data_IF_131006675617
#
_entry.id   IF_131006675617
#
_cell.length_a   1.000
_cell.length_b   1.000
_cell.length_c   1.000
_cell.angle_alpha   90.00
_cell.angle_beta   90.00
_cell.angle_gamma   90.00
#
_symmetry.space_group_name_H-M   'P 1'
#
loop_
_entity.id
_entity.type
_entity.pdbx_description
1 polymer ?
#
# COMPACT_ATOMS: atom_id res chain seq x y z
N UNK A 1 -6.11 -47.78 80.94
CA UNK A 1 -7.02 -46.64 79.82
C UNK A 1 -6.32 -46.35 79.00
N UNK A 2 -6.92 -47.58 77.88
CA UNK A 2 -6.39 -47.43 76.67
C UNK A 2 -7.42 -46.61 75.16
N UNK A 3 -6.83 -45.44 75.06
CA UNK A 3 -7.56 -44.66 74.05
C UNK A 3 -7.15 -45.37 72.59
N UNK A 4 -9.00 -45.72 72.30
CA UNK A 4 -8.71 -46.34 71.20
C UNK A 4 -9.32 -45.52 69.99
N UNK A 5 -7.83 -45.20 69.17
CA UNK A 5 -8.29 -44.13 67.83
C UNK A 5 -9.33 -45.10 67.16
N UNK A 6 -10.28 -44.77 67.17
CA UNK A 6 -11.14 -45.02 65.83
C UNK A 6 -10.64 -44.54 64.65
N UNK A 7 -10.08 -45.38 63.82
CA UNK A 7 -9.53 -45.49 62.45
C UNK A 7 -11.10 -44.86 61.44
N UNK A 8 -11.55 -44.08 61.45
CA UNK A 8 -12.82 -44.15 60.84
C UNK A 8 -11.97 -43.67 59.15
N UNK A 9 -11.72 -44.70 58.02
CA UNK A 9 -12.04 -44.46 57.04
C UNK A 9 -12.36 -43.60 56.26
N UNK A 10 -12.23 -42.36 55.47
CA UNK A 10 -12.89 -41.60 54.47
C UNK A 10 -13.72 -42.86 53.59
N UNK A 11 -14.84 -43.29 53.69
CA UNK A 11 -15.37 -43.93 52.28
C UNK A 11 -15.47 -42.72 51.28
N UNK A 12 -14.90 -42.34 50.71
CA UNK A 12 -14.86 -41.57 49.17
C UNK A 12 -16.07 -42.01 48.96
N UNK A 13 -17.11 -41.80 49.01
CA UNK A 13 -18.67 -42.13 48.29
C UNK A 13 -17.88 -41.77 46.80
N UNK A 14 -18.43 -43.24 46.06
CA UNK A 14 -17.94 -43.39 44.44
C UNK A 14 -18.58 -42.19 43.50
N UNK A 15 -19.51 -41.96 44.34
CA UNK A 15 -20.36 -40.16 43.39
C UNK A 15 -19.81 -39.17 43.75
N UNK A 16 -18.98 -39.14 44.55
CA UNK A 16 -17.63 -37.88 44.88
C UNK A 16 -17.01 -37.96 43.80
N UNK A 17 -15.67 -39.20 43.31
CA UNK A 17 -15.38 -39.25 42.56
C UNK A 17 -15.56 -38.76 41.32
N UNK A 18 -16.75 -39.75 40.51
CA UNK A 18 -17.57 -39.65 39.44
C UNK A 18 -17.76 -37.90 39.36
N UNK A 19 -18.16 -37.14 40.42
CA UNK A 19 -18.92 -36.22 40.30
C UNK A 19 -17.44 -34.80 39.92
N UNK A 20 -16.26 -35.11 40.86
CA UNK A 20 -15.23 -34.63 40.37
C UNK A 20 -14.80 -34.74 38.84
N UNK A 21 -15.35 -35.88 38.20
CA UNK A 21 -14.73 -35.94 37.19
C UNK A 21 -15.60 -35.74 36.02
N UNK A 22 -16.64 -35.51 36.64
CA UNK A 22 -17.74 -35.13 35.07
C UNK A 22 -17.75 -33.79 34.72
N UNK A 23 -17.33 -33.18 36.25
CA UNK A 23 -16.74 -31.74 36.55
C UNK A 23 -15.86 -31.18 35.85
N UNK A 24 -14.69 -31.69 35.75
CA UNK A 24 -13.84 -31.19 34.62
C UNK A 24 -13.57 -31.58 33.61
N UNK A 25 -14.62 -32.57 33.38
CA UNK A 25 -14.84 -32.83 31.66
C UNK A 25 -15.96 -31.23 31.57
N UNK A 26 -17.05 -31.12 31.58
CA UNK A 26 -17.63 -30.10 31.81
C UNK A 26 -17.03 -28.54 31.57
N UNK A 27 -16.33 -28.36 32.73
CA UNK A 27 -15.04 -26.99 32.33
C UNK A 27 -14.25 -26.76 31.34
N UNK A 28 -13.75 -28.42 31.10
CA UNK A 28 -12.87 -28.89 29.46
C UNK A 28 -13.58 -28.14 28.44
N UNK A 29 -14.83 -28.67 28.38
CA UNK A 29 -15.39 -28.58 27.01
C UNK A 29 -15.97 -26.83 27.58
N UNK A 30 -16.54 -26.63 28.54
CA UNK A 30 -16.50 -25.00 28.16
C UNK A 30 -15.65 -24.41 27.79
N UNK A 31 -14.34 -24.47 28.43
CA UNK A 31 -13.11 -23.92 28.03
C UNK A 31 -12.80 -23.89 26.65
N UNK A 32 -12.82 -25.11 25.66
CA UNK A 32 -12.65 -25.33 24.63
C UNK A 32 -13.89 -25.01 23.40
N UNK A 33 -15.06 -24.66 24.09
CA UNK A 33 -15.98 -23.73 22.88
C UNK A 33 -15.64 -22.48 23.79
N UNK A 34 -15.64 -22.10 24.80
CA UNK A 34 -15.15 -20.78 24.86
C UNK A 34 -13.95 -20.15 23.72
N UNK A 35 -13.00 -20.85 23.74
CA UNK A 35 -11.58 -20.66 22.75
C UNK A 35 -11.99 -20.82 21.21
N UNK A 36 -12.92 -21.59 20.81
CA UNK A 36 -13.41 -21.40 19.54
C UNK A 36 -14.21 -20.41 19.21
N UNK A 37 -15.28 -20.17 20.12
CA UNK A 37 -16.05 -19.02 20.03
C UNK A 37 -14.76 -17.80 19.59
N UNK A 38 -14.09 -17.52 20.87
CA UNK A 38 -13.12 -16.29 20.67
C UNK A 38 -12.79 -16.44 18.92
N UNK A 39 -12.39 -17.58 18.37
CA UNK A 39 -11.48 -17.06 17.12
C UNK A 39 -12.50 -17.03 15.79
N UNK A 40 -13.99 -16.98 16.16
CA UNK A 40 -14.16 -16.51 15.27
C UNK A 40 -15.00 -15.38 15.06
N UNK A 41 -14.91 -14.54 16.60
CA UNK A 41 -14.96 -13.43 16.29
C UNK A 41 -14.16 -12.66 16.31
N UNK A 42 -12.46 -12.86 16.15
CA UNK A 42 -11.55 -12.24 15.80
C UNK A 42 -11.63 -12.15 13.92
N UNK A 43 -12.13 -13.37 13.70
CA UNK A 43 -12.00 -13.64 11.83
C UNK A 43 -13.23 -12.84 11.55
N UNK A 44 -14.56 -12.84 12.11
CA UNK A 44 -15.29 -11.68 11.80
C UNK A 44 -15.00 -10.30 12.34
N UNK A 45 -14.22 -9.79 12.88
CA UNK A 45 -13.64 -8.19 13.28
C UNK A 45 -12.95 -8.09 12.19
N UNK A 46 -11.64 -9.03 11.79
CA UNK A 46 -10.80 -8.67 10.92
C UNK A 46 -11.58 -8.18 9.35
N UNK A 47 -12.63 -9.21 9.05
CA UNK A 47 -13.31 -9.21 7.94
C UNK A 47 -14.02 -7.81 7.76
N UNK A 48 -14.79 -7.78 8.41
CA UNK A 48 -15.17 -6.56 9.05
C UNK A 48 -14.90 -5.44 8.73
N UNK A 49 -13.63 -5.16 9.09
CA UNK A 49 -12.95 -4.22 9.55
C UNK A 49 -12.08 -4.34 7.89
N UNK A 50 -11.84 -5.22 7.38
CA UNK A 50 -11.14 -5.12 6.10
C UNK A 50 -12.05 -4.88 4.96
N UNK A 51 -13.64 -5.06 5.70
CA UNK A 51 -14.28 -4.63 3.99
C UNK A 51 -14.60 -3.21 4.57
N UNK A 52 -14.86 -2.69 5.72
CA UNK A 52 -15.06 -1.27 5.83
C UNK A 52 -13.94 -0.31 5.15
N UNK A 53 -12.51 -1.23 5.13
CA UNK A 53 -11.35 -0.40 5.08
C UNK A 53 -11.38 -0.03 3.45
N UNK A 54 -11.95 -0.98 2.54
CA UNK A 54 -12.20 -1.46 0.93
C UNK A 54 -13.20 -0.20 0.93
N UNK A 55 -14.00 0.35 1.17
CA UNK A 55 -14.65 1.16 1.66
C UNK A 55 -14.48 2.36 1.63
N UNK A 56 -13.79 2.93 2.80
CA UNK A 56 -13.14 4.22 2.65
C UNK A 56 -12.47 4.17 1.63
N UNK A 57 -11.58 3.51 1.57
CA UNK A 57 -10.27 3.71 -0.01
C UNK A 57 -10.84 3.77 -1.06
N UNK A 58 -12.39 3.85 -1.66
CA UNK A 58 -13.17 4.25 -2.53
C UNK A 58 -13.51 5.59 -3.15
N UNK A 59 -14.29 5.94 -1.60
CA UNK A 59 -14.93 8.02 -2.35
C UNK A 59 -13.18 8.36 -2.52
N UNK A 60 -11.68 8.18 -1.92
CA UNK A 60 -10.62 8.27 -2.02
C UNK A 60 -10.32 8.54 -3.59
N UNK A 61 -10.93 7.66 -4.19
CA UNK A 61 -10.41 7.71 -5.66
C UNK A 61 -11.30 8.06 -7.00
N UNK A 62 -12.28 8.59 -6.19
CA UNK A 62 -13.71 8.82 -6.71
C UNK A 62 -13.99 10.20 -7.24
N UNK A 63 -13.39 10.97 -6.47
CA UNK A 63 -13.47 12.22 -6.67
C UNK A 63 -12.02 13.26 -6.67
N UNK A 64 -12.18 13.72 -7.73
CA UNK A 64 -11.48 15.33 -7.95
C UNK A 64 -10.15 15.38 -8.09
N UNK A 65 -9.69 16.35 -9.18
CA UNK A 65 -8.26 16.19 -9.94
C UNK A 65 -7.03 16.68 -9.10
N UNK A 66 -7.41 17.08 -7.77
CA UNK A 66 -5.92 17.11 -6.87
C UNK A 66 -6.12 16.46 -5.62
N UNK A 67 -4.93 16.08 -5.84
CA UNK A 67 -4.50 15.12 -4.54
C UNK A 67 -4.75 14.94 -3.09
N UNK A 68 -5.27 14.06 -2.22
CA UNK A 68 -6.28 14.19 -1.36
C UNK A 68 -5.36 13.34 -0.03
N UNK A 69 -5.64 13.71 0.89
CA UNK A 69 -5.15 13.13 2.00
C UNK A 69 -6.67 13.13 3.12
N UNK A 70 -6.75 11.46 4.03
CA UNK A 70 -7.31 10.87 4.47
C UNK A 70 -6.56 10.00 5.70
N UNK A 71 -7.03 10.52 6.95
CA UNK A 71 -6.63 9.25 7.94
C UNK A 71 -7.51 8.36 8.37
N UNK A 72 -7.17 7.33 8.36
CA UNK A 72 -7.98 5.78 8.78
C UNK A 72 -7.57 5.96 10.02
N UNK A 73 -8.63 6.18 10.73
CA UNK A 73 -9.01 5.31 12.13
C UNK A 73 -9.73 4.06 12.45
N UNK A 74 -8.63 3.44 13.40
CA UNK A 74 -8.96 2.17 13.27
C UNK A 74 -8.89 1.91 15.49
N UNK A 75 -9.91 1.25 15.66
CA UNK A 75 -10.35 1.18 17.25
C UNK A 75 -9.12 0.05 18.15
N UNK A 76 -9.04 -0.45 17.27
CA UNK A 76 -7.60 -1.25 17.68
C UNK A 76 -5.88 -1.17 17.08
N UNK A 77 -4.77 -1.46 17.80
CA UNK A 77 -3.31 -1.91 17.00
C UNK A 77 -3.88 -2.78 16.08
N UNK A 78 -3.41 -2.35 14.78
CA UNK A 78 -4.00 -3.01 13.14
C UNK A 78 -2.45 -3.12 12.50
N UNK A 79 -2.51 -4.54 12.20
CA UNK A 79 -1.11 -4.75 11.22
C UNK A 79 -1.79 -5.04 9.85
N UNK A 80 -1.64 -4.02 9.03
CA UNK A 80 -2.46 -4.30 7.34
C UNK A 80 -0.95 -5.10 6.58
N UNK A 81 -0.83 -6.27 5.79
CA UNK A 81 -0.64 -6.89 5.07
C UNK A 81 -0.85 -6.57 3.88
N UNK A 82 0.09 -6.41 2.39
CA UNK A 82 0.10 -5.81 1.57
C UNK A 82 1.24 -7.03 0.95
N UNK A 83 -0.14 -7.87 -0.17
CA UNK A 83 0.91 -8.44 -1.56
C UNK A 83 0.09 -7.94 -2.45
N UNK A 84 1.68 -7.95 -3.41
CA UNK A 84 1.19 -7.32 -4.84
C UNK A 84 1.37 -8.24 -5.20
N UNK A 85 0.67 -8.94 -6.91
CA UNK A 85 1.03 -9.65 -7.72
C UNK A 85 1.07 -8.79 -9.31
N UNK A 86 2.49 -8.98 -9.52
CA UNK A 86 2.68 -8.16 -10.82
C UNK A 86 1.82 -8.82 -12.58
N UNK A 87 1.81 -8.26 -13.08
CA UNK A 87 0.90 -8.53 -14.71
C UNK A 87 1.62 -9.88 -14.80
N UNK A 88 0.81 -10.82 -15.41
CA UNK A 88 0.88 -11.76 -16.11
C UNK A 88 -0.11 -12.22 -17.28
N UNK A 89 -0.09 -12.97 -18.15
CA UNK A 89 -0.58 -13.67 -19.33
C UNK A 89 -2.16 -13.84 -18.63
N UNK A 90 -2.52 -14.23 -17.71
CA UNK A 90 -3.90 -14.84 -17.19
C UNK A 90 -4.47 -13.44 -16.40
N UNK A 91 -3.99 -12.97 -16.11
CA UNK A 91 -3.85 -11.61 -15.50
C UNK A 91 -3.33 -10.40 -15.41
N UNK A 92 -3.76 -9.38 -16.63
CA UNK A 92 -2.42 -8.71 -17.81
C UNK A 92 -2.57 -7.36 -17.01
N UNK A 93 -3.28 -7.44 -16.01
CA UNK A 93 -3.48 -5.89 -14.95
C UNK A 93 -2.79 -5.99 -13.31
N UNK A 94 -2.39 -7.58 -12.96
CA UNK A 94 -1.92 -7.80 -11.98
C UNK A 94 -3.35 -7.67 -10.94
N UNK A 95 -2.67 -7.88 -9.52
CA UNK A 95 -3.92 -7.61 -8.44
C UNK A 95 -3.25 -7.18 -7.03
N UNK A 96 -3.46 -6.50 -6.32
CA UNK A 96 -2.90 -6.09 -5.16
C UNK A 96 -3.84 -6.76 -4.01
N UNK A 97 -3.54 -8.05 -3.35
CA UNK A 97 -4.52 -8.46 -1.81
C UNK A 97 -3.91 -7.38 -0.72
N UNK A 98 -4.81 -7.39 -0.15
CA UNK A 98 -4.51 -6.55 1.13
C UNK A 98 -5.49 -7.66 2.42
N UNK A 99 -4.90 -7.63 3.72
CA UNK A 99 -5.67 -8.28 4.48
C UNK A 99 -5.08 -7.64 5.68
N UNK A 100 -5.94 -7.99 7.02
CA UNK A 100 -5.66 -7.20 8.21
C UNK A 100 -5.57 -7.96 9.19
N UNK A 101 -4.82 -8.16 10.34
CA UNK A 101 -4.57 -8.77 11.82
C UNK A 101 -5.08 -7.71 12.50
N UNK A 102 -5.71 -8.03 13.64
CA UNK A 102 -5.99 -6.93 14.45
C UNK A 102 -5.49 -7.47 16.22
N UNK A 103 -4.71 -6.90 16.73
CA UNK A 103 -4.36 -6.99 18.06
C UNK A 103 -5.33 -7.88 18.97
N UNK A 104 -5.24 -9.09 19.37
CA UNK A 104 -6.23 -9.54 20.62
C UNK A 104 -6.15 -8.19 21.87
N UNK A 105 -6.94 -8.35 21.91
CA UNK A 105 -7.39 -7.53 23.70
C UNK A 105 -6.54 -8.33 24.71
N UNK A 106 -6.34 -9.63 24.58
CA UNK A 106 -6.08 -10.56 25.41
C UNK A 106 -4.47 -11.46 24.90
N UNK A 107 -3.66 -10.61 25.15
CA UNK A 107 -2.34 -11.03 24.73
C UNK A 107 -1.48 -10.07 24.00
N UNK A 108 -0.04 -10.49 24.40
CA UNK A 108 0.53 -9.61 23.88
C UNK A 108 1.39 -9.58 22.58
N UNK A 109 0.94 -11.02 22.11
CA UNK A 109 1.52 -11.32 20.90
C UNK A 109 0.38 -11.36 19.67
N UNK A 110 0.72 -10.63 18.28
CA UNK A 110 0.00 -11.09 17.08
C UNK A 110 -0.19 -12.36 16.93
N UNK A 111 -1.04 -12.64 16.38
CA UNK A 111 -2.20 -13.75 15.97
C UNK A 111 -1.89 -13.32 14.17
N UNK A 112 -1.93 -14.56 14.02
CA UNK A 112 -1.68 -15.01 12.47
C UNK A 112 -3.18 -14.85 11.56
N UNK A 113 -4.10 -13.25 10.99
CA UNK A 113 -4.99 -13.32 10.68
C UNK A 113 -5.31 -14.47 9.57
N UNK A 114 -6.38 -15.03 9.74
CA UNK A 114 -6.34 -16.01 8.76
C UNK A 114 -7.84 -15.58 7.79
N UNK A 115 -7.94 -14.21 8.01
CA UNK A 115 -8.84 -13.35 6.92
C UNK A 115 -8.73 -13.51 5.73
N UNK A 116 -9.64 -13.85 5.03
CA UNK A 116 -9.26 -13.89 3.44
C UNK A 116 -8.92 -12.56 3.09
N UNK A 117 -7.89 -12.56 2.06
CA UNK A 117 -7.52 -11.07 1.45
C UNK A 117 -8.35 -10.66 0.70
N UNK A 118 -8.56 -9.09 0.61
CA UNK A 118 -9.62 -8.65 -0.33
C UNK A 118 -8.29 -8.52 -1.60
N UNK A 119 -8.78 -8.51 -2.81
CA UNK A 119 -7.51 -8.53 -4.04
C UNK A 119 -8.66 -6.79 -4.59
N UNK A 120 -7.56 -6.02 -5.26
CA UNK A 120 -8.31 -4.84 -6.10
C UNK A 120 -7.13 -4.92 -6.93
N UNK A 121 -7.74 -5.15 -8.44
CA UNK A 121 -7.76 -5.12 -9.82
C UNK A 121 -6.86 -3.54 -9.99
N UNK A 122 -7.79 -2.20 -9.59
CA UNK A 122 -7.84 -1.10 -9.95
C UNK A 122 -7.15 -0.13 -8.92
N UNK A 123 -6.56 -0.64 -7.61
CA UNK A 123 -5.89 0.12 -6.99
C UNK A 123 -4.58 -0.02 -6.55
N UNK A 124 -3.59 1.01 -6.22
CA UNK A 124 -2.17 1.05 -6.78
C UNK A 124 -1.78 1.23 -5.04
N UNK A 125 -1.31 0.85 -3.98
CA UNK A 125 -1.12 0.87 -2.98
C UNK A 125 0.49 1.00 -2.94
N UNK A 126 1.34 1.87 -2.36
CA UNK A 126 2.81 2.12 -1.87
C UNK A 126 2.03 1.83 -0.48
N UNK A 127 2.27 1.06 0.61
CA UNK A 127 2.90 0.74 1.91
C UNK A 127 3.92 1.27 2.35
N UNK A 128 4.25 1.75 3.19
CA UNK A 128 5.17 1.97 4.24
C UNK A 128 5.74 0.75 4.96
N UNK A 129 5.69 -0.01 4.38
CA UNK A 129 5.69 -1.41 5.02
C UNK A 129 7.07 -2.00 5.13
N UNK A 130 7.29 -2.89 5.55
CA UNK A 130 8.56 -4.14 5.91
C UNK A 130 7.76 -5.29 5.12
N UNK A 131 9.31 -5.85 5.03
CA UNK A 131 9.01 -7.52 4.44
C UNK A 131 8.85 -8.46 5.62
N UNK A 132 7.72 -9.29 5.81
CA UNK A 132 7.91 -10.40 6.28
C UNK A 132 8.24 -11.84 5.74
N UNK A 133 8.12 -12.79 6.87
CA UNK A 133 8.55 -14.18 6.48
C UNK A 133 8.57 -14.57 5.37
N UNK A 134 7.46 -14.40 4.41
CA UNK A 134 6.55 -14.89 3.19
C UNK A 134 7.30 -13.59 2.58
N UNK A 135 8.36 -13.98 1.37
CA UNK A 135 8.82 -13.55 -0.18
C UNK A 135 7.31 -12.64 -0.66
N UNK A 136 7.40 -11.31 -1.27
CA UNK A 136 5.88 -11.01 -1.79
C UNK A 136 5.15 -10.10 -0.84
N UNK A 137 4.99 -10.58 0.46
CA UNK A 137 4.27 -10.15 1.37
C UNK A 137 4.81 -8.96 2.49
N UNK A 138 4.20 -8.09 2.76
CA UNK A 138 4.93 -6.56 3.35
C UNK A 138 3.80 -6.57 4.54
N UNK A 139 4.64 -6.25 5.43
CA UNK A 139 3.45 -5.59 6.50
C UNK A 139 3.91 -4.06 7.48
N UNK A 140 2.76 -3.28 7.54
CA UNK A 140 2.49 -2.13 8.50
C UNK A 140 1.64 -2.60 9.54
N UNK A 141 2.54 -1.87 10.82
CA UNK A 141 1.91 -2.28 12.06
C UNK A 141 1.49 -0.85 12.70
N UNK A 142 0.30 0.04 12.66
CA UNK A 142 -0.08 1.02 13.44
C UNK A 142 -1.23 0.79 14.82
N UNK A 143 -0.99 1.76 14.97
CA UNK A 143 -1.67 1.31 16.93
C UNK A 143 -3.27 2.17 16.19
N UNK A 144 -3.34 3.46 16.02
CA UNK A 144 -4.97 3.35 16.42
C UNK A 144 -5.20 4.20 14.42
N UNK A 145 -3.63 4.59 13.90
CA UNK A 145 -4.09 5.76 12.72
C UNK A 145 -3.31 5.05 11.57
N UNK A 146 -3.70 5.21 10.28
CA UNK A 146 -3.25 5.27 9.05
C UNK A 146 -3.11 6.55 8.20
N UNK A 147 -1.94 6.84 7.70
CA UNK A 147 -2.36 8.02 6.60
C UNK A 147 -2.11 7.49 5.32
N UNK A 148 -3.40 7.97 4.56
CA UNK A 148 -3.40 7.78 2.92
C UNK A 148 -3.04 9.08 2.40
N UNK A 149 -2.58 9.36 1.57
CA UNK A 149 -2.18 10.32 0.56
C UNK A 149 -2.76 9.75 -0.61
N UNK A 150 -3.49 10.16 -1.57
CA UNK A 150 -4.15 10.02 -2.69
C UNK A 150 -3.42 10.92 -3.68
N UNK A 151 -2.85 10.32 -4.56
CA UNK A 151 -2.09 11.27 -5.98
C UNK A 151 -2.57 10.99 -7.40
N UNK A 152 -3.73 11.65 -8.05
CA UNK A 152 -3.73 11.11 -9.29
C UNK A 152 -1.87 11.08 -10.24
N UNK A 153 -1.90 10.12 -10.74
CA UNK A 153 -0.61 9.68 -12.20
C UNK A 153 -1.16 10.35 -13.23
N UNK A 154 -0.31 11.01 -13.75
CA UNK A 154 -0.54 11.20 -15.26
C UNK A 154 0.93 10.70 -16.02
N UNK A 155 0.02 10.57 -17.94
CA UNK A 155 1.06 9.47 -18.82
C UNK A 155 0.95 9.43 -19.72
N UNK A 156 0.54 10.27 -20.80
CA UNK A 156 0.08 12.41 -20.27
C UNK A 156 -0.97 12.04 -19.77
N UNK A 157 -2.22 11.42 -19.84
CA UNK A 157 -3.43 11.42 -19.07
C UNK A 157 -3.23 10.77 -18.13
N UNK A 158 -4.51 10.80 -16.85
CA UNK A 158 -4.74 11.05 -15.55
C UNK A 158 -4.74 8.59 -15.75
N UNK A 159 -3.91 8.05 -14.99
CA UNK A 159 -3.97 6.79 -15.70
C UNK A 159 -4.43 6.02 -14.76
N UNK A 160 -4.04 6.32 -13.35
CA UNK A 160 -5.03 5.78 -12.17
C UNK A 160 -4.52 6.86 -10.73
N UNK A 161 -5.26 6.52 -9.38
CA UNK A 161 -4.98 7.13 -8.63
C UNK A 161 -3.90 6.50 -7.58
N UNK A 162 -3.13 6.81 -7.44
CA UNK A 162 -1.70 6.00 -6.23
C UNK A 162 -2.04 6.47 -5.16
N UNK A 163 -2.03 5.06 -4.06
CA UNK A 163 -2.26 5.45 -2.35
C UNK A 163 -0.62 5.33 -1.83
N UNK A 164 -0.54 6.17 -1.24
CA UNK A 164 0.67 5.82 -0.42
C UNK A 164 -0.07 5.72 0.90
N UNK A 165 0.65 5.13 1.47
CA UNK A 165 0.08 4.44 3.07
C UNK A 165 1.02 4.66 3.88
N UNK A 166 0.82 5.15 4.99
CA UNK A 166 2.19 4.84 6.36
C UNK A 166 1.26 4.71 7.63
N UNK A 167 2.13 4.42 8.12
CA UNK A 167 1.38 4.14 10.34
C UNK A 167 1.71 5.76 10.80
N UNK A 168 0.82 5.76 11.81
CA UNK A 168 1.48 6.77 12.86
C UNK A 168 2.70 6.28 13.86
N UNK A 169 3.14 4.68 13.78
CA UNK A 169 4.34 4.36 14.43
C UNK A 169 5.61 5.13 13.83
N UNK A 170 5.42 4.71 12.12
CA UNK A 170 6.75 5.48 11.10
C UNK A 170 6.79 7.10 11.29
N UNK A 171 7.93 7.54 11.74
CA UNK A 171 8.28 8.99 11.97
C UNK A 171 9.00 9.10 10.76
N UNK A 172 9.12 10.06 9.96
CA UNK A 172 10.08 10.77 8.84
C UNK A 172 10.38 11.70 9.01
N UNK A 173 11.71 12.23 8.97
CA UNK A 173 12.81 13.71 8.81
C UNK A 173 12.96 13.64 7.35
N UNK A 174 12.66 15.24 6.92
CA UNK A 174 13.06 15.30 5.64
C UNK A 174 14.48 16.66 6.07
N UNK A 175 15.86 16.44 5.31
CA UNK A 175 16.48 17.33 5.53
C UNK A 175 16.92 17.47 3.88
N UNK A 176 16.98 19.05 3.45
CA UNK A 176 17.41 19.80 2.58
C UNK A 176 16.21 19.98 0.70
N UNK A 177 14.48 19.31 1.82
CA UNK A 177 13.62 18.87 1.02
C UNK A 177 13.41 20.44 0.34
N UNK A 178 13.02 20.69 -1.01
CA UNK A 178 12.72 21.50 -1.72
C UNK A 178 11.53 22.38 -1.20
N UNK A 179 11.28 23.32 -1.14
CA UNK A 179 10.56 24.65 -0.87
C UNK A 179 9.07 24.00 -1.16
N UNK A 180 9.08 23.93 -2.53
CA UNK A 180 7.61 23.67 -3.19
C UNK A 180 7.22 21.88 -2.57
N UNK A 181 7.93 21.02 -2.28
CA UNK A 181 7.69 19.77 -1.84
C UNK A 181 7.24 19.78 -0.38
N UNK A 182 7.73 20.91 0.75
CA UNK A 182 8.03 21.45 2.03
C UNK A 182 6.21 21.73 1.77
N UNK A 183 5.71 22.68 1.25
CA UNK A 183 4.74 23.51 1.45
C UNK A 183 3.66 22.72 1.21
N UNK A 184 4.07 21.35 0.57
CA UNK A 184 2.75 20.62 -0.17
C UNK A 184 2.71 19.77 0.63
N UNK A 185 3.39 19.09 1.30
CA UNK A 185 3.53 18.04 2.78
C UNK A 185 2.89 18.55 3.94
N UNK A 186 3.22 19.70 3.99
CA UNK A 186 2.89 20.81 5.28
C UNK A 186 1.19 20.58 5.32
N UNK A 187 0.83 20.91 3.97
CA UNK A 187 -0.93 21.60 3.91
C UNK A 187 -1.59 20.06 4.24
N UNK A 188 -0.84 18.97 4.46
CA UNK A 188 -1.36 17.55 4.44
C UNK A 188 -1.60 17.81 6.51
N UNK A 189 -1.09 19.02 7.36
CA UNK A 189 -0.83 18.27 8.54
C UNK A 189 -0.85 16.55 9.00
N UNK A 190 0.35 16.38 8.61
CA UNK A 190 0.61 15.18 9.20
C UNK A 190 1.50 15.19 10.36
N UNK A 191 1.05 14.45 11.39
CA UNK A 191 1.73 14.70 12.88
C UNK A 191 3.48 14.17 13.32
N UNK A 192 3.46 12.98 11.65
CA UNK A 192 4.80 11.63 12.02
C UNK A 192 5.68 12.71 10.89
N UNK A 193 5.51 13.79 10.08
CA UNK A 193 6.61 14.27 9.52
C UNK A 193 7.23 15.63 9.62
N UNK A 194 8.44 15.12 9.65
CA UNK A 194 8.94 16.39 10.51
C UNK A 194 10.00 17.19 8.94
N UNK A 195 10.72 18.17 9.16
CA UNK A 195 11.32 18.95 8.65
C UNK A 195 13.02 20.01 9.27
N UNK A 196 12.92 19.32 10.40
CA UNK A 196 13.79 20.30 11.64
C UNK A 196 14.04 19.09 12.53
N UNK A 197 15.02 18.89 13.15
CA UNK A 197 15.24 18.40 14.49
C UNK A 197 15.19 16.94 14.58
N UNK A 198 16.07 16.31 13.22
CA UNK A 198 15.65 14.75 13.03
C UNK A 198 16.89 13.92 13.55
N UNK A 199 15.97 13.07 14.63
CA UNK A 199 16.54 12.20 15.29
C UNK A 199 17.49 10.65 14.64
N UNK A 200 18.12 10.91 14.49
CA UNK A 200 18.50 9.62 13.68
C UNK A 200 18.25 7.94 14.31
N UNK A 201 17.48 7.74 15.52
CA UNK A 201 17.47 6.65 16.22
C UNK A 201 15.98 6.56 16.44
N UNK A 202 15.01 7.25 16.24
CA UNK A 202 13.80 7.20 16.18
C UNK A 202 12.81 7.15 14.52
N UNK A 203 13.74 8.11 13.66
CA UNK A 203 13.01 8.70 12.58
C UNK A 203 13.21 8.09 11.58
N UNK A 204 13.19 7.73 10.44
CA UNK A 204 13.66 7.47 9.38
C UNK A 204 14.01 8.77 8.36
N UNK A 205 15.07 9.37 8.26
CA UNK A 205 15.87 10.58 7.54
C UNK A 205 15.60 9.94 6.49
N UNK A 206 15.46 11.40 5.53
CA UNK A 206 15.62 11.18 4.13
C UNK A 206 16.06 12.39 3.76
N UNK A 207 17.01 12.45 3.01
CA UNK A 207 17.79 13.37 2.33
C UNK A 207 17.40 13.15 1.16
N UNK A 208 17.01 15.13 0.77
CA UNK A 208 17.31 15.39 -0.84
C UNK A 208 18.96 15.76 -1.17
N UNK A 209 19.14 15.83 -2.04
CA UNK A 209 20.70 16.00 -3.31
C UNK A 209 21.22 17.24 -1.87
N UNK A 210 22.09 17.24 -1.67
CA UNK A 210 22.77 18.12 -0.70
C UNK A 210 22.69 18.46 0.79
N UNK A 211 22.03 17.59 1.08
CA UNK A 211 22.10 17.16 2.17
C UNK A 211 22.93 16.87 2.66
N UNK A 212 23.44 17.23 4.25
CA UNK A 212 24.67 16.58 5.21
C UNK A 212 24.63 15.90 6.14
N UNK A 213 24.74 14.08 6.33
CA UNK A 213 24.68 13.40 7.48
C UNK A 213 24.30 12.03 7.08
N UNK A 214 24.16 11.71 8.22
CA UNK A 214 23.05 9.92 7.69
C UNK A 214 21.75 9.44 7.18
N UNK A 215 21.90 8.92 5.96
CA UNK A 215 20.53 9.51 5.74
C UNK A 215 20.22 7.83 5.28
N UNK A 216 18.80 7.61 6.01
CA UNK A 216 18.39 6.20 5.65
C UNK A 216 17.73 6.48 4.40
N UNK A 217 17.28 7.24 3.27
CA UNK A 217 16.77 7.02 2.47
C UNK A 217 17.52 8.13 1.66
N UNK A 218 18.20 8.55 0.49
CA UNK A 218 18.94 9.32 -0.53
C UNK A 218 17.76 9.54 -1.42
N UNK A 219 17.24 11.11 -1.72
CA UNK A 219 16.42 11.86 -3.22
C UNK A 219 17.88 12.31 -3.95
N UNK A 220 18.07 12.15 -4.86
CA UNK A 220 18.94 12.61 -6.09
C UNK A 220 17.44 12.86 -7.09
N UNK A 221 17.13 14.15 -6.87
CA UNK A 221 16.72 14.83 -7.79
C UNK A 221 16.63 15.23 -8.86
N UNK A 222 17.90 15.55 -9.76
CA UNK A 222 18.52 15.79 -10.82
C UNK A 222 18.91 13.92 -11.52
N UNK A 223 18.35 12.99 -10.71
CA UNK A 223 18.63 12.14 -11.87
C UNK A 223 17.07 11.36 -12.14
N UNK A 224 16.09 11.20 -11.08
CA UNK A 224 14.60 11.05 -10.71
C UNK A 224 14.88 9.87 -9.87
N UNK A 225 16.01 9.67 -9.03
CA UNK A 225 15.98 8.35 -8.30
C UNK A 225 16.48 8.51 -6.77
N UNK A 226 15.73 7.63 -6.27
CA UNK A 226 15.72 7.39 -4.67
C UNK A 226 16.20 6.16 -4.55
N UNK A 227 17.52 6.00 -3.32
CA UNK A 227 18.28 4.66 -3.03
C UNK A 227 18.06 4.93 -1.46
N UNK A 228 17.69 3.66 -0.96
CA UNK A 228 17.38 3.16 -0.01
C UNK A 228 18.71 2.57 1.17
N UNK A 229 18.76 2.64 2.28
CA UNK A 229 19.84 1.86 2.88
C UNK A 229 19.80 0.23 3.05
N UNK A 230 20.47 0.09 3.14
CA UNK A 230 20.40 -1.76 2.71
C UNK A 230 19.34 -2.44 1.51
N UNK A 231 18.80 -1.58 0.33
CA UNK A 231 18.42 -2.04 -0.80
C UNK A 231 19.68 -1.83 -2.12
N UNK A 232 19.85 -2.91 -2.97
CA UNK A 232 20.84 -2.94 -3.42
C UNK A 232 20.71 -1.90 -4.82
N UNK A 233 19.62 -1.71 -5.10
CA UNK A 233 19.50 -1.21 -6.53
C UNK A 233 18.42 0.06 -6.37
N UNK A 234 18.66 1.12 -6.76
CA UNK A 234 17.96 2.37 -6.67
C UNK A 234 16.74 2.18 -7.44
N UNK A 235 15.67 2.56 -7.28
CA UNK A 235 14.50 3.34 -7.33
C UNK A 235 14.20 4.36 -8.34
N UNK A 236 13.76 4.51 -9.20
CA UNK A 236 13.68 5.38 -10.56
C UNK A 236 12.06 6.49 -9.97
N UNK A 237 11.64 6.88 -10.52
CA UNK A 237 10.66 7.70 -10.60
C UNK A 237 10.32 8.81 -11.92
N UNK A 238 8.75 9.30 -11.88
CA UNK A 238 8.45 9.99 -13.13
C UNK A 238 7.45 11.13 -12.57
N UNK A 239 8.14 11.95 -13.51
CA UNK A 239 7.34 13.48 -13.01
C UNK A 239 5.57 13.22 -13.38
N UNK A 240 4.98 13.03 -12.34
CA UNK A 240 3.56 13.21 -13.07
C UNK A 240 3.04 13.94 -13.75
N UNK A 241 2.98 15.29 -13.30
CA UNK A 241 2.43 16.67 -14.18
C UNK A 241 2.90 17.63 -13.45
N UNK A 242 2.94 18.77 -14.48
CA UNK A 242 3.51 19.95 -13.97
C UNK A 242 2.29 20.76 -12.53
N UNK A 243 1.24 20.19 -12.26
CA UNK A 243 0.69 20.39 -10.93
C UNK A 243 1.31 19.96 -10.01
N UNK A 244 1.58 18.45 -10.38
CA UNK A 244 2.03 17.84 -8.96
C UNK A 244 2.96 16.76 -9.58
N UNK A 245 4.33 16.98 -9.59
CA UNK A 245 5.15 16.68 -10.01
C UNK A 245 5.69 15.02 -9.07
N UNK A 246 5.42 15.58 -7.83
CA UNK A 246 6.25 14.31 -6.78
C UNK A 246 5.43 13.30 -6.17
N UNK A 247 3.86 12.88 -7.18
CA UNK A 247 3.49 11.86 -7.23
C UNK A 247 4.11 10.64 -6.84
N UNK A 248 5.10 10.14 -7.84
CA UNK A 248 5.77 9.39 -7.64
C UNK A 248 6.79 9.40 -6.96
N UNK A 249 7.28 10.27 -6.68
CA UNK A 249 8.05 10.69 -5.71
C UNK A 249 7.81 10.39 -4.27
N UNK A 250 6.70 10.32 -3.47
CA UNK A 250 5.96 9.79 -2.51
C UNK A 250 6.22 8.86 -2.20
N UNK A 251 5.22 7.41 -3.64
CA UNK A 251 5.26 6.62 -3.72
C UNK A 251 7.06 5.44 -3.87
N UNK A 252 7.68 5.95 -4.23
CA UNK A 252 8.92 5.96 -4.26
C UNK A 252 9.87 6.32 -3.05
N UNK A 253 9.66 6.84 -1.85
CA UNK A 253 10.22 7.32 -0.50
C UNK A 253 9.48 6.25 0.26
N UNK A 254 7.94 6.25 0.36
CA UNK A 254 7.63 5.57 1.26
C UNK A 254 7.56 3.97 0.98
N UNK A 255 7.26 3.40 -0.23
CA UNK A 255 7.45 1.76 -0.12
C UNK A 255 8.14 1.39 -0.16
N UNK A 256 8.89 0.21 0.25
CA UNK A 256 9.97 -0.45 -0.14
C UNK A 256 9.86 -0.79 -1.86
N UNK A 257 11.53 -1.22 -2.51
CA UNK A 257 11.63 -1.10 -3.77
C UNK A 257 10.96 -2.28 -4.36
N UNK A 258 10.42 -3.60 -3.76
CA UNK A 258 9.87 -4.74 -4.17
C UNK A 258 8.69 -4.24 -4.41
N UNK A 259 7.91 -3.51 -3.47
CA UNK A 259 6.23 -3.07 -3.79
C UNK A 259 6.25 -2.17 -4.61
N UNK A 260 6.87 -1.07 -4.76
CA UNK A 260 7.12 -0.15 -5.39
C UNK A 260 7.24 -0.82 -7.45
N UNK A 261 8.48 -1.69 -7.48
CA UNK A 261 8.64 -2.35 -8.44
C UNK A 261 7.22 -2.83 -9.44
N UNK A 262 6.28 -3.74 -8.43
CA UNK A 262 5.62 -4.26 -8.62
C UNK A 262 4.50 -3.66 -8.91
N UNK A 263 4.16 -2.37 -8.22
CA UNK A 263 2.99 -1.47 -8.51
C UNK A 263 3.22 -0.32 -9.56
N UNK A 264 4.59 -0.65 -10.04
CA UNK A 264 4.85 0.49 -11.73
C UNK A 264 4.26 -0.89 -12.45
N UNK A 265 5.04 -1.55 -12.17
CA UNK A 265 4.67 -2.42 -13.25
C UNK A 265 2.94 -2.85 -14.12
N UNK A 266 2.22 -2.55 -12.55
CA UNK A 266 0.61 -3.28 -12.58
C UNK A 266 0.75 -1.12 -13.33
N UNK A 267 1.01 -0.13 -12.97
CA UNK A 267 0.50 1.35 -13.57
C UNK A 267 0.84 1.11 -14.53
N UNK A 268 1.95 0.75 -15.58
CA UNK A 268 2.28 0.72 -16.71
C UNK A 268 1.75 -0.47 -17.56
N UNK A 269 0.96 -1.25 -17.14
CA UNK A 269 0.30 -2.34 -17.77
C UNK A 269 -1.34 -1.81 -17.74
N UNK A 270 -1.88 -0.74 -16.96
CA UNK A 270 -3.05 -0.53 -17.43
C UNK A 270 -2.44 0.38 -17.91
N UNK A 271 -1.74 1.56 -17.96
CA UNK A 271 -1.40 2.44 -19.42
C UNK A 271 -1.41 2.25 -20.56
N UNK A 272 -0.76 1.11 -21.08
CA UNK A 272 -0.95 0.40 -22.10
C UNK A 272 -1.97 -0.01 -22.49
N UNK A 273 -2.92 -0.88 -21.57
CA UNK A 273 -4.49 -0.82 -21.92
C UNK A 273 -5.41 0.43 -22.39
N UNK A 274 -4.86 1.48 -21.70
CA UNK A 274 -5.60 2.66 -21.93
C UNK A 274 -5.00 3.04 -22.73
N UNK A 275 -3.60 3.05 -23.82
CA UNK A 275 -3.36 3.40 -25.12
C UNK A 275 -3.81 2.70 -26.14
N UNK A 276 -4.35 1.29 -25.59
CA UNK A 276 -4.99 0.29 -26.84
C UNK A 276 -6.44 1.20 -27.03
N UNK A 277 -6.78 1.63 -26.14
CA UNK A 277 -8.00 2.17 -25.88
C UNK A 277 -8.39 3.42 -26.70
N UNK A 278 -7.62 4.46 -26.53
CA UNK A 278 -6.89 5.28 -27.14
C UNK A 278 -7.31 5.45 -28.62
N UNK A 279 -6.01 4.57 -28.87
CA UNK A 279 -5.70 4.26 -30.79
C UNK A 279 -7.11 2.97 -31.36
N UNK A 280 -8.12 2.79 -30.58
CA UNK A 280 -9.09 2.49 -31.55
C UNK A 280 -10.07 3.30 -31.59
N UNK A 281 -10.34 4.48 -29.99
CA UNK A 281 -10.82 5.59 -30.10
C UNK A 281 -10.49 6.31 -31.42
N UNK A 282 -9.05 7.20 -31.32
CA UNK A 282 -8.28 7.45 -32.82
C UNK A 282 -8.61 7.11 -33.99
N UNK A 283 -9.13 6.14 -34.53
CA UNK A 283 -9.20 5.55 -35.64
C UNK A 283 -10.67 5.71 -36.14
N UNK A 284 -11.52 5.68 -34.95
CA UNK A 284 -12.98 5.81 -35.33
C UNK A 284 -13.12 7.15 -35.50
N UNK A 285 -12.57 8.53 -35.08
CA UNK A 285 -13.04 10.10 -34.81
C UNK A 285 -12.20 10.45 -36.28
N UNK A 286 -11.22 9.61 -36.64
CA UNK A 286 -10.29 9.82 -37.67
C UNK A 286 -11.83 9.44 -38.89
N UNK A 287 -12.32 9.18 -38.86
CA UNK A 287 -13.24 8.00 -39.73
C UNK A 287 -14.56 9.30 -40.05
N UNK A 288 -14.84 10.02 -38.79
CA UNK A 288 -16.36 10.51 -38.62
C UNK A 288 -16.29 11.78 -38.82
N UNK A 289 -14.83 12.60 -38.08
CA UNK A 289 -14.57 14.20 -38.28
C UNK A 289 -13.66 14.65 -39.02
N UNK A 290 -13.22 14.22 -39.71
CA UNK A 290 -12.33 14.96 -40.91
C UNK A 290 -10.49 14.52 -40.39
N UNK A 291 -10.50 13.55 -38.96
CA UNK A 291 -9.16 13.80 -38.50
C UNK A 291 -8.79 14.20 -37.30
N UNK A 292 -7.87 13.32 -36.48
CA UNK A 292 -7.06 13.90 -36.03
C UNK A 292 -5.87 13.79 -36.53
N UNK A 293 -4.56 14.43 -36.13
CA UNK A 293 -3.40 14.96 -36.90
C UNK A 293 -2.97 13.42 -37.23
N UNK A 294 -2.47 13.58 -38.31
CA UNK A 294 -1.55 12.03 -39.14
C UNK A 294 -0.62 11.30 -37.98
N UNK A 295 -0.45 12.30 -36.99
CA UNK A 295 1.16 11.71 -36.51
C UNK A 295 0.43 10.98 -35.05
N UNK A 296 -0.97 11.21 -34.75
CA UNK A 296 -1.41 10.95 -32.86
C UNK A 296 -1.33 9.47 -32.63
N UNK A 297 -2.10 8.63 -33.67
CA UNK A 297 -1.69 7.40 -34.12
C UNK A 297 -0.22 6.47 -33.90
N UNK A 298 0.73 6.85 -34.77
CA UNK A 298 2.34 6.73 -34.67
C UNK A 298 2.49 7.28 -33.15
N UNK A 299 2.30 8.06 -32.29
CA UNK A 299 2.23 8.70 -31.04
C UNK A 299 2.18 7.47 -30.41
N UNK A 300 1.25 7.40 -30.45
CA UNK A 300 0.26 6.04 -29.38
C UNK A 300 1.01 5.10 -29.73
N UNK A 301 1.01 4.49 -30.15
CA UNK A 301 2.07 3.22 -30.85
C UNK A 301 3.49 3.29 -30.29
N UNK A 302 3.72 4.43 -30.58
CA UNK A 302 5.46 4.39 -30.40
C UNK A 302 5.70 4.49 -28.51
N UNK A 303 4.51 5.02 -27.98
CA UNK A 303 4.34 5.26 -26.45
C UNK A 303 3.93 4.24 -25.69
N UNK A 304 3.16 3.05 -26.69
CA UNK A 304 2.48 1.87 -25.83
C UNK A 304 3.71 0.84 -26.11
N UNK A 305 4.71 0.81 -26.67
CA UNK A 305 5.87 -0.15 -26.83
C UNK A 305 7.09 0.27 -25.99
N UNK A 306 7.26 1.63 -25.44
CA UNK A 306 7.66 1.79 -24.73
C UNK A 306 7.06 1.78 -22.64
N UNK A 307 5.78 1.86 -22.91
CA UNK A 307 5.29 1.26 -21.80
C UNK A 307 4.50 -0.06 -21.37
N UNK A 308 4.77 -0.77 -22.42
CA UNK A 308 4.90 -1.91 -22.44
C UNK A 308 5.87 -2.93 -22.21
N UNK A 309 6.83 -2.24 -22.76
CA UNK A 309 8.67 -2.73 -21.99
C UNK A 309 8.75 -2.43 -20.76
N UNK A 310 8.26 -1.28 -20.05
CA UNK A 310 8.14 -1.03 -18.55
C UNK A 310 7.33 -1.50 -17.97
N UNK A 311 6.13 -2.04 -18.32
CA UNK A 311 5.37 -3.01 -17.89
C UNK A 311 5.68 -4.36 -17.35
N UNK A 312 6.75 -4.85 -18.44
CA UNK A 312 7.37 -6.28 -18.02
C UNK A 312 8.90 -5.77 -16.95
N UNK A 313 9.45 -4.64 -17.34
CA UNK A 313 10.52 -4.82 -16.47
C UNK A 313 10.61 -3.99 -15.48
N UNK A 314 9.46 -3.21 -15.18
CA UNK A 314 9.79 -1.81 -14.01
C UNK A 314 10.14 -0.64 -14.56
N UNK A 315 11.64 -0.52 -15.54
CA UNK A 315 12.21 0.31 -16.09
C UNK A 315 11.59 2.00 -16.51
N UNK A 316 11.10 2.51 -15.88
CA UNK A 316 11.20 3.83 -16.09
C UNK A 316 11.64 4.79 -16.86
N UNK A 317 13.17 4.62 -17.19
CA UNK A 317 14.32 5.52 -17.74
C UNK A 317 13.58 5.64 -19.02
N UNK A 318 13.26 4.75 -20.08
CA UNK A 318 12.59 4.43 -21.59
C UNK A 318 11.40 5.52 -21.28
N UNK A 319 10.65 5.31 -20.69
CA UNK A 319 9.42 6.08 -20.68
C UNK A 319 9.93 7.57 -20.20
N UNK A 320 10.36 8.01 -19.14
CA UNK A 320 10.97 9.22 -18.97
C UNK A 320 11.37 10.35 -20.07
N UNK A 321 12.70 9.26 -20.97
CA UNK A 321 13.44 10.05 -22.25
C UNK A 321 12.18 10.38 -23.41
N UNK A 322 11.07 9.10 -23.50
CA UNK A 322 9.94 9.10 -24.27
C UNK A 322 9.26 11.02 -24.22
N UNK A 323 8.76 10.99 -22.74
CA UNK A 323 8.32 12.35 -22.03
C UNK A 323 8.64 13.42 -22.94
N UNK A 324 10.22 13.43 -22.14
CA UNK A 324 10.96 14.80 -22.65
C UNK A 324 11.38 15.19 -23.74
N UNK A 325 11.44 14.09 -24.62
CA UNK A 325 11.65 14.02 -26.24
C UNK A 325 9.92 14.72 -27.08
N UNK A 326 9.27 14.42 -26.20
CA UNK A 326 7.92 14.60 -26.70
C UNK A 326 6.95 15.49 -25.94
N UNK A 327 7.67 16.71 -25.58
CA UNK A 327 6.64 17.51 -24.79
C UNK A 327 5.23 18.02 -25.10
N UNK A 328 5.32 17.89 -26.68
CA UNK A 328 3.35 18.21 -27.23
C UNK A 328 2.69 17.14 -26.65
N UNK A 329 3.01 15.60 -26.46
CA UNK A 329 2.25 14.72 -26.47
C UNK A 329 1.09 15.06 -24.97
N UNK A 330 2.33 15.74 -24.23
CA UNK A 330 1.77 16.16 -22.67
C UNK A 330 0.93 17.91 -22.28
N UNK A 331 1.39 18.78 -23.45
CA UNK A 331 0.84 20.28 -23.75
C UNK A 331 0.21 20.30 -24.44
N UNK A 332 -0.07 19.33 -25.71
CA UNK A 332 -1.08 19.50 -27.08
C UNK A 332 -2.38 18.90 -26.53
N UNK A 333 -3.40 20.01 -26.60
CA UNK A 333 -4.53 19.69 -27.13
C UNK A 333 -5.26 19.14 -28.32
N UNK A 334 -3.97 17.91 -28.45
CA UNK A 334 -3.67 16.97 -29.59
C UNK A 334 -4.24 15.70 -29.48
N UNK A 335 -4.23 15.68 -28.23
CA UNK A 335 -5.59 14.35 -28.18
C UNK A 335 -6.89 15.20 -28.39
N UNK A 336 -7.13 15.41 -29.44
CA UNK A 336 -8.64 15.96 -30.03
C UNK A 336 -9.13 15.91 -29.28
N UNK A 337 -10.09 17.38 -29.26
CA UNK A 337 -10.85 17.60 -28.21
C UNK A 337 -11.76 16.06 -27.54
N UNK A 338 -11.82 15.00 -27.22
CA UNK A 338 -12.09 14.20 -27.04
C UNK A 338 -12.63 13.78 -25.51
N UNK A 339 -12.48 15.03 -24.45
CA UNK A 339 -12.77 14.73 -23.45
C UNK A 339 -13.68 16.39 -23.27
#
# INVERSE_FOLDING_TARGET
MMKVFSKRGYEFSFAWIFAIFAGAVIIFFAIYFAMQLVGQLQLTRDVTQGKSLGILLTPIETEIEEGKFATIYLTDPTRMYFECKPPVSSNPFGSQNLWLSIKPPLGSKWEPSDSPPLTFHNKYFFPSAEPTENENVFMSEGDEKFYVLSKPLYLPFKVADMMILYSDKKQYCFTNAPLDFKKKLQQINMTNVFFSNCNSNEQTIICFEGASGPCNITVIDRQNKVTKNGEPEPVFYLESSSSDPYAMLYAAIFSDSETYGCQVKRLMAHTSKLLDIYYSKSERIELISGGCSQNLQSAIISFNDIVSRAAETGDLSSVKTYLNSNPNFLSGGNICALF
#
